data_IF_218844858336
#
_entry.id   IF_218844858336
#
_cell.length_a   1.000
_cell.length_b   1.000
_cell.length_c   1.000
_cell.angle_alpha   90.00
_cell.angle_beta   90.00
_cell.angle_gamma   90.00
#
_symmetry.space_group_name_H-M   'P 1'
#
loop_
_entity.id
_entity.type
_entity.pdbx_description
1 polymer ?
#
# COMPACT_ATOMS: atom_id res chain seq x y z
N UNK A 1 4.41 8.83 10.11
CA UNK A 1 4.23 8.04 9.07
C UNK A 1 2.56 8.69 8.32
N UNK A 2 1.49 8.78 9.35
CA UNK A 2 -0.11 9.17 8.82
C UNK A 2 0.31 11.00 8.28
N UNK A 3 1.16 11.68 8.76
CA UNK A 3 1.36 12.92 9.11
C UNK A 3 2.04 13.57 7.57
N UNK A 4 2.77 12.05 7.17
CA UNK A 4 3.24 12.28 5.78
C UNK A 4 2.78 11.52 4.69
N UNK A 5 1.44 10.73 5.01
CA UNK A 5 0.58 10.59 3.66
C UNK A 5 -0.38 11.95 3.78
N UNK A 6 -0.66 12.25 4.37
CA UNK A 6 -1.64 13.27 4.52
C UNK A 6 -0.96 14.94 4.01
N UNK A 7 0.17 14.98 4.39
CA UNK A 7 0.91 16.03 3.72
C UNK A 7 1.19 15.79 1.82
N UNK A 8 1.47 14.29 1.58
CA UNK A 8 1.36 14.00 0.11
C UNK A 8 0.28 14.02 -0.61
N UNK A 9 -0.81 13.47 0.12
CA UNK A 9 -2.41 13.54 -0.21
C UNK A 9 -2.51 14.87 -0.88
N UNK A 10 -2.25 15.63 0.12
CA UNK A 10 -2.19 17.22 -0.04
C UNK A 10 -1.91 18.08 -1.56
N UNK A 11 -0.98 17.42 -1.20
CA UNK A 11 0.13 17.74 -2.62
C UNK A 11 -0.46 17.52 -4.23
N UNK A 12 -0.83 16.17 -4.08
CA UNK A 12 -1.46 15.78 -5.32
C UNK A 12 -2.96 15.89 -5.14
N UNK A 13 -3.32 16.72 -4.66
CA UNK A 13 -4.65 16.93 -4.48
C UNK A 13 -5.61 15.64 -4.58
N UNK A 14 -5.65 14.54 -3.98
CA UNK A 14 -6.66 13.17 -3.80
C UNK A 14 -7.32 13.25 -2.55
N UNK A 15 -8.50 12.99 -2.72
CA UNK A 15 -9.37 12.43 -1.53
C UNK A 15 -8.72 11.33 -0.99
N UNK A 16 -8.66 10.74 -0.21
CA UNK A 16 -8.38 9.20 0.39
C UNK A 16 -8.82 9.76 2.46
N UNK A 17 -9.87 8.42 2.57
CA UNK A 17 -10.49 8.90 3.70
C UNK A 17 -9.40 9.07 4.81
N UNK A 18 -9.60 9.33 5.58
CA UNK A 18 -8.94 9.32 7.20
C UNK A 18 -8.69 8.06 7.54
N UNK A 19 -9.77 7.29 7.75
CA UNK A 19 -9.62 5.90 7.90
C UNK A 19 -8.71 4.66 7.18
N UNK A 20 -8.96 4.98 5.94
CA UNK A 20 -7.75 4.58 4.98
C UNK A 20 -6.64 4.73 5.37
N UNK A 21 -6.28 6.32 5.49
CA UNK A 21 -4.85 6.74 5.82
C UNK A 21 -4.53 5.70 7.05
N UNK A 22 -5.26 5.85 7.95
CA UNK A 22 -5.21 5.10 9.48
C UNK A 22 -4.26 3.62 8.87
N UNK A 23 -4.86 3.29 8.19
CA UNK A 23 -4.80 1.89 7.66
C UNK A 23 -3.35 1.38 7.06
N UNK A 24 -3.33 2.05 6.20
CA UNK A 24 -1.90 2.73 5.13
C UNK A 24 -0.83 2.80 6.02
N UNK A 25 -0.76 3.75 6.98
CA UNK A 25 -0.03 4.12 8.04
C UNK A 25 0.47 2.89 9.21
N UNK A 26 -0.44 1.86 9.43
CA UNK A 26 -0.40 1.09 10.47
C UNK A 26 -0.14 -0.06 9.74
N UNK A 27 -0.02 -0.69 8.23
CA UNK A 27 0.53 -1.75 8.12
C UNK A 27 1.98 -1.15 7.27
N UNK A 28 1.80 0.19 6.75
CA UNK A 28 3.43 0.21 6.41
C UNK A 28 4.37 0.40 7.86
N UNK A 29 3.62 0.63 9.01
CA UNK A 29 4.92 0.39 10.37
C UNK A 29 5.21 -0.94 10.19
N UNK A 30 3.94 -1.38 10.35
CA UNK A 30 4.38 -3.17 10.37
C UNK A 30 5.15 -3.81 9.67
N UNK A 31 4.67 -3.54 8.48
CA UNK A 31 5.78 -4.62 7.36
C UNK A 31 7.09 -3.52 7.39
N UNK A 32 7.11 -2.78 7.25
CA UNK A 32 8.56 -1.77 7.32
C UNK A 32 9.39 -2.60 8.22
N UNK A 33 8.65 -2.79 9.57
CA UNK A 33 9.72 -2.80 10.89
C UNK A 33 10.36 -4.74 10.39
N UNK A 34 9.31 -5.43 9.92
CA UNK A 34 9.48 -7.10 9.63
C UNK A 34 10.28 -7.02 8.95
N UNK A 35 10.20 -6.25 7.86
CA UNK A 35 11.51 -6.72 6.83
C UNK A 35 12.39 -5.61 6.60
N UNK A 36 12.61 -4.72 8.13
CA UNK A 36 13.53 -3.69 8.22
C UNK A 36 13.93 -2.63 6.70
N UNK A 37 12.88 -2.59 6.32
CA UNK A 37 12.68 -1.31 5.31
C UNK A 37 12.68 -0.04 6.13
N UNK A 38 13.07 1.16 5.57
CA UNK A 38 13.03 2.08 5.61
C UNK A 38 11.39 2.38 5.72
N UNK A 39 10.27 2.73 5.91
CA UNK A 39 8.83 3.69 6.17
C UNK A 39 8.42 4.57 4.99
N UNK A 40 9.56 5.76 5.05
CA UNK A 40 9.01 6.58 4.09
C UNK A 40 9.61 5.86 2.51
N UNK A 41 10.26 4.90 2.90
CA UNK A 41 10.93 4.49 1.20
C UNK A 41 9.81 3.83 1.26
N UNK A 42 8.83 2.88 1.57
CA UNK A 42 7.87 2.54 1.16
C UNK A 42 6.32 3.10 0.86
N UNK A 43 6.45 4.81 1.66
CA UNK A 43 5.58 5.29 1.37
C UNK A 43 5.61 6.18 -0.18
N UNK A 44 6.73 6.48 -0.18
CA UNK A 44 6.95 6.79 -1.70
C UNK A 44 6.89 6.24 -3.04
N UNK A 45 7.44 4.63 -2.70
CA UNK A 45 6.82 3.85 -3.63
C UNK A 45 5.09 3.75 -3.67
N UNK A 46 4.13 3.60 -2.23
CA UNK A 46 2.87 3.47 -2.55
C UNK A 46 2.10 5.02 -3.43
N UNK A 47 3.30 6.28 -2.86
CA UNK A 47 2.62 7.29 -3.93
C UNK A 47 3.09 6.95 -5.72
N UNK A 48 4.01 6.72 -5.64
CA UNK A 48 4.32 6.13 -7.06
C UNK A 48 3.39 5.68 -7.78
N UNK A 49 2.86 4.78 -7.14
CA UNK A 49 2.44 3.19 -7.93
C UNK A 49 0.99 3.19 -8.04
N UNK A 50 0.27 3.73 -6.46
CA UNK A 50 -1.01 4.46 -7.00
C UNK A 50 -1.91 5.46 -6.44
N UNK A 51 -0.91 6.52 -5.47
CA UNK A 51 -1.43 7.48 -5.36
C UNK A 51 -1.64 7.30 -3.77
N UNK A 52 -1.88 6.25 -3.40
CA UNK A 52 -2.44 5.72 -2.25
C UNK A 52 -3.75 5.08 -2.05
N UNK A 53 -4.33 4.91 -3.39
CA UNK A 53 -5.48 4.23 -3.55
C UNK A 53 -5.61 2.86 -3.75
N UNK A 54 -6.00 1.87 -2.77
CA UNK A 54 -5.83 0.80 -2.63
C UNK A 54 -6.36 -0.32 -3.41
N UNK A 55 -7.39 0.40 -4.42
CA UNK A 55 -8.51 0.09 -5.46
C UNK A 55 -8.08 0.11 -6.82
N UNK A 56 -6.79 0.74 -6.99
CA UNK A 56 -6.19 0.63 -8.76
C UNK A 56 -5.87 -0.73 -9.21
N UNK A 57 -6.27 -1.00 -10.50
CA UNK A 57 -6.21 -1.82 -11.31
C UNK A 57 -5.29 -1.41 -12.32
N UNK A 58 -3.88 -1.79 -12.84
CA UNK A 58 -3.58 -0.69 -14.16
C UNK A 58 -3.85 -2.37 -14.96
N UNK A 59 -3.96 -1.52 -16.39
CA UNK A 59 -3.71 -2.64 -18.06
C UNK A 59 -3.44 -3.72 -17.88
N UNK A 60 -2.24 -4.18 -17.07
CA UNK A 60 -1.25 -5.45 -17.58
C UNK A 60 -1.39 -5.85 -15.59
N UNK A 61 -2.87 -5.92 -15.37
CA UNK A 61 -3.04 -6.59 -13.95
C UNK A 61 -2.54 -6.31 -12.64
N UNK A 62 -1.66 -5.29 -12.51
CA UNK A 62 -1.30 -5.05 -11.33
C UNK A 62 -1.79 -4.30 -10.67
N UNK A 63 -2.25 -4.64 -9.23
CA UNK A 63 -3.16 -4.40 -8.12
C UNK A 63 -2.83 -3.35 -6.81
N UNK A 64 -3.91 -2.86 -6.17
CA UNK A 64 -3.52 -2.46 -4.63
C UNK A 64 -2.57 -1.06 -4.79
N UNK A 65 -2.34 -1.34 -3.26
CA UNK A 65 -1.14 -0.08 -3.22
C UNK A 65 0.11 0.08 -3.63
N UNK A 66 0.86 -0.75 -4.19
CA UNK A 66 1.88 -0.82 -4.53
C UNK A 66 2.04 -1.72 -5.84
N UNK A 67 0.75 -2.16 -6.53
CA UNK A 67 0.74 -2.58 -8.17
C UNK A 67 1.55 -3.86 -7.87
N UNK A 68 0.95 -4.67 -7.30
CA UNK A 68 1.63 -5.84 -7.14
C UNK A 68 0.81 -7.23 -8.32
N UNK A 69 1.71 -7.27 -9.61
CA UNK A 69 0.70 -8.34 -10.41
C UNK A 69 0.39 -9.64 -9.62
N UNK A 70 -1.27 -9.98 -9.67
CA UNK A 70 -2.33 -10.23 -9.19
C UNK A 70 -1.49 -12.02 -9.44
N UNK A 71 -0.47 -12.65 -10.20
CA UNK A 71 -0.44 -13.85 -10.10
C UNK A 71 0.94 -13.97 -9.50
N UNK A 72 1.67 -13.02 -8.95
CA UNK A 72 2.54 -13.00 -7.77
C UNK A 72 2.09 -12.94 -6.46
N UNK A 73 0.70 -11.82 -6.71
CA UNK A 73 0.05 -11.64 -4.74
C UNK A 73 0.04 -12.89 -4.28
N UNK A 74 -1.01 -13.95 -5.00
CA UNK A 74 -1.39 -15.12 -4.28
C UNK A 74 0.03 -15.74 -3.58
N UNK A 75 1.06 -15.94 -4.80
CA UNK A 75 1.85 -16.59 -4.35
C UNK A 75 2.57 -15.97 -3.19
N UNK A 76 2.77 -15.04 -2.47
CA UNK A 76 3.47 -14.56 -1.43
C UNK A 76 2.38 -14.68 0.15
N UNK A 77 1.03 -14.27 -0.69
CA UNK A 77 0.41 -14.05 0.47
C UNK A 77 0.17 -15.72 1.40
N UNK A 78 0.20 -16.97 0.14
CA UNK A 78 0.51 -18.00 0.75
C UNK A 78 1.48 -18.31 1.73
N UNK A 79 2.77 -17.59 0.93
CA UNK A 79 4.25 -18.00 2.22
C UNK A 79 4.34 -17.17 2.99
N UNK A 80 3.89 -16.00 3.09
CA UNK A 80 3.69 -15.16 4.09
C UNK A 80 2.65 -15.83 5.45
N UNK A 81 1.17 -16.68 4.65
CA UNK A 81 0.13 -17.00 5.76
C UNK A 81 -0.55 -15.89 5.94
N UNK A 82 -0.39 -14.79 5.26
CA UNK A 82 -1.57 -13.31 5.38
C UNK A 82 -2.89 -13.95 4.34
N UNK A 83 -3.42 -13.14 4.16
CA UNK A 83 -5.03 -12.82 3.96
C UNK A 83 -4.70 -12.64 2.27
N UNK A 84 -5.85 -13.13 1.55
CA UNK A 84 -5.54 -13.34 -0.54
C UNK A 84 -6.36 -12.14 -0.85
N UNK A 85 -6.84 -11.12 -0.30
CA UNK A 85 -7.11 -10.44 -0.09
C UNK A 85 -6.38 -9.20 -1.18
N UNK A 86 -5.79 -8.73 -2.47
CA UNK A 86 -4.83 -8.09 -3.20
C UNK A 86 -5.69 -6.62 -2.76
N UNK A 87 -6.29 -6.12 -2.35
CA UNK A 87 -7.17 -4.58 -1.98
C UNK A 87 -7.15 -4.55 -0.38
N UNK A 88 -6.74 -5.58 -0.02
CA UNK A 88 -6.82 -5.21 1.54
C UNK A 88 -5.68 -4.07 1.58
N UNK A 89 -5.26 -3.67 2.68
CA UNK A 89 -4.19 -2.31 2.86
C UNK A 89 -2.98 -3.14 3.67
N UNK A 90 -3.56 -4.32 4.79
CA UNK A 90 -2.92 -5.16 5.64
C UNK A 90 -3.05 -6.58 5.37
N UNK A 91 -2.77 -6.83 3.96
CA UNK A 91 -2.60 -8.30 3.24
C UNK A 91 -1.36 -8.60 2.66
#
# INVERSE_FOLDING_TARGET
>A
LQLAIQFRLNKINRPVPAATVVEISTAVSRWANYFNLDPFLVIGLIEMESGFNPNVVSTSSAVGLMQILESNFYNYAAQLGVKSDPFDVDS
#
